data_IF_173897780846
#
_entry.id   IF_173897780846
#
_cell.length_a   1.000
_cell.length_b   1.000
_cell.length_c   1.000
_cell.angle_alpha   90.00
_cell.angle_beta   90.00
_cell.angle_gamma   90.00
#
_symmetry.space_group_name_H-M   'P 1'
#
loop_
_entity.id
_entity.type
_entity.pdbx_description
1 polymer ?
#
# COMPACT_ATOMS: atom_id res chain seq x y z
N UNK A 1 2.14 -23.85 21.32
CA UNK A 1 0.72 -23.84 21.26
C UNK A 1 0.49 -24.84 22.42
N UNK A 2 -0.72 -24.51 23.64
CA UNK A 2 -0.75 -24.36 24.92
C UNK A 2 -1.10 -26.14 25.13
N UNK A 3 -0.75 -27.24 25.96
CA UNK A 3 -1.37 -28.28 25.21
C UNK A 3 -3.01 -28.94 26.03
N UNK A 4 -2.63 -27.64 27.45
CA UNK A 4 -3.97 -27.68 28.25
C UNK A 4 -5.26 -27.09 27.56
N UNK A 5 -4.92 -26.08 26.14
CA UNK A 5 -5.81 -25.69 25.55
C UNK A 5 -6.41 -26.91 24.24
N UNK A 6 -5.36 -27.87 23.85
CA UNK A 6 -6.02 -28.55 22.97
C UNK A 6 -6.58 -29.73 23.42
N UNK A 7 -6.18 -30.39 24.98
CA UNK A 7 -7.41 -31.31 25.62
C UNK A 7 -8.68 -30.38 25.92
N UNK A 8 -8.71 -28.98 26.47
CA UNK A 8 -9.94 -28.76 26.50
C UNK A 8 -10.78 -28.82 25.21
N UNK A 9 -10.66 -29.25 24.30
CA UNK A 9 -11.04 -28.61 22.80
C UNK A 9 -11.35 -29.89 22.55
N UNK A 10 -10.74 -31.18 22.77
CA UNK A 10 -10.83 -32.37 22.43
C UNK A 10 -12.01 -33.10 23.56
N UNK A 11 -12.23 -32.30 24.16
CA UNK A 11 -12.84 -32.85 25.47
C UNK A 11 -14.50 -32.20 24.78
N UNK A 12 -14.31 -30.72 24.54
CA UNK A 12 -15.34 -29.70 24.06
C UNK A 12 -15.95 -30.74 22.62
N UNK A 13 -15.33 -31.23 21.78
CA UNK A 13 -15.31 -31.95 21.02
C UNK A 13 -16.45 -33.69 21.03
N UNK A 14 -15.80 -33.52 21.79
CA UNK A 14 -16.46 -35.43 22.34
C UNK A 14 -17.53 -34.99 23.27
N UNK A 15 -17.83 -33.96 23.85
CA UNK A 15 -18.97 -33.74 24.56
C UNK A 15 -20.01 -32.98 23.91
N UNK A 16 -19.86 -32.71 23.12
CA UNK A 16 -20.99 -32.02 22.00
C UNK A 16 -20.65 -33.12 20.71
N UNK A 17 -21.99 -33.66 20.42
CA UNK A 17 -21.76 -34.66 18.75
C UNK A 17 -21.74 -33.35 17.64
N UNK A 18 -20.93 -32.52 17.91
CA UNK A 18 -20.84 -31.87 17.25
C UNK A 18 -20.33 -32.63 15.70
N UNK A 19 -20.89 -33.07 14.67
CA UNK A 19 -20.86 -33.74 13.85
C UNK A 19 -19.18 -33.01 12.88
N UNK A 20 -18.53 -33.77 12.49
CA UNK A 20 -17.48 -33.11 11.69
C UNK A 20 -17.89 -32.59 10.68
N UNK A 21 -18.73 -32.73 9.80
CA UNK A 21 -19.90 -31.79 8.91
C UNK A 21 -20.39 -30.23 9.03
N UNK A 22 -20.72 -30.49 10.58
CA UNK A 22 -20.68 -28.96 11.58
C UNK A 22 -19.78 -28.26 11.55
N UNK A 23 -18.90 -28.77 12.01
CA UNK A 23 -17.35 -27.93 11.89
C UNK A 23 -17.23 -27.42 11.05
N UNK A 24 -16.88 -27.96 9.51
CA UNK A 24 -16.58 -27.69 8.53
C UNK A 24 -17.50 -26.40 7.75
N UNK A 25 -18.87 -27.05 8.15
CA UNK A 25 -19.78 -25.74 7.95
C UNK A 25 -19.54 -24.31 8.80
N UNK A 26 -19.11 -24.45 9.78
CA UNK A 26 -18.53 -22.96 10.38
C UNK A 26 -17.58 -22.48 9.85
N UNK A 27 -16.74 -23.36 9.74
CA UNK A 27 -15.67 -23.05 9.22
C UNK A 27 -15.23 -22.28 7.74
N UNK A 28 -16.54 -23.39 6.77
CA UNK A 28 -16.17 -22.53 5.39
C UNK A 28 -17.40 -20.71 5.42
N UNK A 29 -18.67 -21.14 6.25
CA UNK A 29 -19.14 -19.64 6.86
C UNK A 29 -18.15 -18.62 7.23
N UNK A 30 -17.33 -18.87 8.34
CA UNK A 30 -16.21 -17.71 8.89
C UNK A 30 -15.39 -17.10 7.60
N UNK A 31 -14.85 -18.21 6.56
CA UNK A 31 -14.05 -18.34 5.51
C UNK A 31 -14.69 -16.72 4.71
N UNK A 32 -16.09 -17.47 3.81
CA UNK A 32 -16.89 -16.88 3.31
C UNK A 32 -17.33 -15.05 3.76
N UNK A 33 -17.23 -14.88 4.79
CA UNK A 33 -17.35 -13.92 5.81
C UNK A 33 -16.52 -13.15 5.75
N UNK A 34 -15.22 -13.59 6.00
CA UNK A 34 -14.15 -12.64 5.94
C UNK A 34 -13.82 -12.36 4.67
N UNK A 35 -14.16 -13.34 3.75
CA UNK A 35 -14.22 -12.25 2.34
C UNK A 35 -14.79 -10.96 1.95
N UNK A 36 -16.32 -11.25 2.22
CA UNK A 36 -17.09 -9.95 2.27
C UNK A 36 -16.57 -8.68 3.31
N UNK A 37 -16.52 -9.09 3.71
CA UNK A 37 -16.22 -8.03 4.49
C UNK A 37 -15.19 -7.05 4.46
N UNK A 38 -13.45 -7.68 3.96
CA UNK A 38 -12.67 -6.97 3.11
C UNK A 38 -13.20 -6.01 2.16
N UNK A 39 -13.95 -6.57 1.30
CA UNK A 39 -14.53 -5.59 0.06
C UNK A 39 -15.69 -4.95 0.59
N UNK A 40 -16.03 -5.09 2.05
CA UNK A 40 -16.97 -3.85 2.36
C UNK A 40 -16.22 -2.54 3.61
N UNK A 41 -15.04 -2.83 3.64
CA UNK A 41 -14.33 -2.18 4.33
C UNK A 41 -13.70 -0.88 3.51
N UNK A 42 -14.21 0.02 3.68
CA UNK A 42 -13.91 1.40 2.76
C UNK A 42 -12.27 1.47 2.78
N UNK A 43 -11.97 1.43 1.56
CA UNK A 43 -10.37 1.54 1.58
C UNK A 43 -9.88 3.21 1.96
N UNK A 44 -9.51 2.74 2.97
CA UNK A 44 -8.72 4.11 3.77
C UNK A 44 -7.87 4.98 3.01
N UNK A 45 -8.36 6.13 2.44
CA UNK A 45 -7.06 6.65 1.49
C UNK A 45 -6.28 6.87 2.54
N UNK A 46 -5.07 5.94 2.78
CA UNK A 46 -3.95 6.53 3.57
C UNK A 46 -3.52 7.39 2.75
N UNK A 47 -3.08 8.74 2.51
CA UNK A 47 -2.75 9.79 2.40
C UNK A 47 -1.37 9.00 2.51
N UNK A 48 -0.55 8.74 1.59
CA UNK A 48 0.53 8.06 1.15
C UNK A 48 1.49 9.09 0.91
N UNK A 49 2.28 9.38 1.87
CA UNK A 49 3.08 10.54 1.79
C UNK A 49 4.22 9.82 1.22
N UNK A 50 4.81 10.47 0.19
CA UNK A 50 5.77 9.97 -0.39
C UNK A 50 7.29 11.27 0.02
N UNK A 51 8.20 10.40 1.19
CA UNK A 51 8.96 11.43 1.09
C UNK A 51 10.51 10.87 0.17
N UNK A 52 11.27 11.42 0.21
CA UNK A 52 12.46 11.66 -0.95
C UNK A 52 13.40 12.67 -1.41
N UNK A 53 14.91 12.39 -1.81
CA UNK A 53 15.71 13.37 -2.35
C UNK A 53 15.16 13.37 -3.59
N UNK A 54 15.05 15.46 -4.14
CA UNK A 54 15.11 15.40 -5.54
C UNK A 54 16.18 14.85 -6.08
N UNK A 55 16.50 13.86 -7.33
CA UNK A 55 18.20 13.56 -7.66
C UNK A 55 17.82 15.00 -9.48
N UNK A 56 16.95 14.71 -9.64
CA UNK A 56 16.75 15.82 -10.82
C UNK A 56 15.94 16.50 -11.16
N UNK A 57 15.56 17.39 -11.88
CA UNK A 57 14.36 18.27 -12.39
C UNK A 57 14.80 18.21 -13.87
N UNK A 58 13.52 16.88 -14.59
CA UNK A 58 13.05 16.78 -15.84
C UNK A 58 12.60 17.82 -16.72
N UNK A 59 11.60 18.33 -16.71
CA UNK A 59 11.16 19.66 -16.71
C UNK A 59 10.65 20.60 -16.03
N UNK A 60 9.61 21.56 -15.93
CA UNK A 60 8.67 22.40 -15.20
C UNK A 60 7.57 22.17 -14.67
N UNK A 61 7.32 20.60 -14.61
CA UNK A 61 6.21 19.76 -13.84
C UNK A 61 6.60 18.10 -13.42
N UNK A 62 7.67 18.12 -14.14
CA UNK A 62 8.52 16.60 -14.17
C UNK A 62 9.60 16.53 -13.61
N UNK A 63 9.69 15.77 -11.81
CA UNK A 63 11.11 15.66 -11.31
C UNK A 63 11.36 14.03 -10.80
N UNK A 64 12.93 13.55 -10.86
CA UNK A 64 12.99 12.36 -10.45
C UNK A 64 13.08 12.34 -9.23
N UNK A 65 12.95 11.74 -7.98
CA UNK A 65 13.03 11.29 -6.41
C UNK A 65 13.55 10.26 -6.27
N UNK A 66 14.95 10.02 -5.45
CA UNK A 66 14.85 8.96 -4.97
C UNK A 66 14.29 9.20 -3.57
N UNK A 67 13.38 8.33 -3.99
CA UNK A 67 12.59 8.07 -2.30
C UNK A 67 13.33 6.29 -1.53
N UNK A 68 13.36 6.50 -0.44
CA UNK A 68 14.03 5.24 0.75
C UNK A 68 12.69 4.64 1.01
N UNK A 69 12.54 3.28 0.43
CA UNK A 69 11.62 2.41 1.19
C UNK A 69 12.34 1.37 2.23
N UNK A 70 11.64 1.94 3.33
CA UNK A 70 12.27 0.54 4.77
C UNK A 70 11.89 -0.77 4.04
N UNK A 71 12.67 -1.58 4.99
CA UNK A 71 13.17 -1.95 5.82
C UNK A 71 14.86 -2.55 5.39
N UNK A 72 15.36 -2.67 3.86
CA UNK A 72 16.44 -3.08 3.58
C UNK A 72 16.86 -2.07 2.47
N UNK A 73 16.50 -0.81 3.10
CA UNK A 73 17.10 0.34 2.06
C UNK A 73 17.35 0.36 0.97
N UNK A 74 16.62 -0.29 -0.07
CA UNK A 74 16.46 -0.23 -1.41
C UNK A 74 15.89 1.29 -1.89
N UNK A 75 16.74 1.96 -2.09
CA UNK A 75 16.88 3.61 -3.05
C UNK A 75 16.18 3.39 -4.47
N UNK A 76 14.67 3.79 -4.11
CA UNK A 76 13.67 3.65 -5.70
C UNK A 76 13.93 4.99 -6.10
N UNK A 77 14.23 5.15 -7.61
CA UNK A 77 14.04 5.80 -8.48
C UNK A 77 12.67 6.37 -9.09
N UNK A 78 11.89 7.12 -8.81
CA UNK A 78 10.79 7.61 -9.02
C UNK A 78 10.72 8.64 -10.00
N UNK A 79 9.99 8.59 -11.22
CA UNK A 79 9.34 9.64 -11.93
C UNK A 79 8.39 10.53 -11.36
N UNK A 80 8.37 11.59 -11.31
CA UNK A 80 6.86 11.97 -10.81
C UNK A 80 6.49 13.33 -11.58
N UNK A 81 5.04 13.44 -12.21
CA UNK A 81 4.95 14.77 -12.79
C UNK A 81 3.89 15.10 -11.76
N UNK A 82 3.71 16.42 -11.46
CA UNK A 82 3.12 17.02 -10.60
C UNK A 82 1.74 17.27 -11.00
N UNK A 83 0.35 16.83 -10.39
CA UNK A 83 -0.65 17.37 -10.91
C UNK A 83 -0.96 18.72 -10.86
N UNK A 84 -1.68 19.47 -11.66
CA UNK A 84 -2.29 20.39 -11.80
C UNK A 84 -1.41 21.59 -12.17
N UNK A 85 -0.16 21.66 -12.17
CA UNK A 85 1.14 22.02 -12.69
C UNK A 85 1.73 21.60 -13.87
N UNK A 86 1.00 22.83 -15.19
CA UNK A 86 1.00 22.48 -16.55
C UNK A 86 2.32 23.51 -16.90
N UNK A 87 3.40 22.99 -16.96
CA UNK A 87 4.53 23.74 -17.03
C UNK A 87 5.09 23.65 -18.73
N UNK A 88 5.54 25.02 -19.49
CA UNK A 88 6.25 24.84 -20.96
C UNK A 88 7.06 23.66 -20.81
N UNK A 89 7.22 23.16 -22.03
CA UNK A 89 8.15 22.23 -21.87
C UNK A 89 9.70 22.66 -22.53
N UNK A 90 10.65 21.94 -22.63
CA UNK A 90 11.95 22.40 -23.13
C UNK A 90 12.13 23.03 -24.17
N UNK A 91 11.33 22.57 -25.22
CA UNK A 91 11.26 23.37 -26.49
C UNK A 91 10.13 24.25 -26.87
N UNK A 92 9.56 24.78 -25.81
CA UNK A 92 7.99 25.48 -25.87
C UNK A 92 8.97 27.19 -25.94
N UNK A 93 8.49 28.02 -26.29
CA UNK A 93 8.81 29.35 -25.59
C UNK A 93 9.06 29.86 -24.20
N UNK A 94 9.92 29.83 -23.32
CA UNK A 94 10.59 30.20 -21.49
C UNK A 94 10.05 28.64 -21.07
N UNK A 95 10.36 27.64 -21.74
CA UNK A 95 11.05 26.14 -21.04
C UNK A 95 11.99 26.36 -20.55
N UNK A 96 13.35 26.77 -20.93
CA UNK A 96 14.50 26.58 -20.79
C UNK A 96 14.33 27.57 -19.09
N UNK A 97 13.63 28.53 -19.23
CA UNK A 97 14.04 30.11 -18.28
C UNK A 97 12.98 29.38 -16.92
N UNK A 98 12.09 28.36 -17.08
CA UNK A 98 11.29 27.68 -15.86
C UNK A 98 12.15 26.69 -15.70
N UNK A 99 12.39 25.77 -16.29
CA UNK A 99 13.86 24.84 -15.65
C UNK A 99 14.49 25.23 -15.24
N UNK A 100 15.59 26.44 -15.65
CA UNK A 100 16.06 27.08 -14.34
C UNK A 100 16.07 27.48 -13.05
N UNK A 101 15.06 28.35 -13.35
CA UNK A 101 14.24 28.76 -12.22
C UNK A 101 14.00 27.49 -10.97
N UNK A 102 13.56 26.66 -11.97
CA UNK A 102 12.95 25.55 -10.33
C UNK A 102 14.61 24.67 -9.91
N UNK A 103 15.61 25.00 -10.90
CA UNK A 103 16.51 24.14 -10.64
C UNK A 103 17.74 25.16 -9.58
N UNK A 104 17.59 26.48 -9.11
CA UNK A 104 18.11 27.65 -8.95
C UNK A 104 17.38 27.35 -7.34
N UNK A 105 16.31 26.68 -6.74
CA UNK A 105 15.78 26.81 -5.52
C UNK A 105 15.82 25.50 -4.75
#
# INVERSE_FOLDING_TARGET
MNSKTITLLKRILKAKKLSLSLLIAIIALIFSFNQGFNAFLPQQNLEKELTGKVSKVIDGDTIELLAKENPYNHITKLKIRLYGIDAPELKQAYGKEVKEYFRRK
#
